data_IF_126757226996
#
_entry.id   IF_126757226996
#
_cell.length_a   1.000
_cell.length_b   1.000
_cell.length_c   1.000
_cell.angle_alpha   90.00
_cell.angle_beta   90.00
_cell.angle_gamma   90.00
#
_symmetry.space_group_name_H-M   'P 1'
#
loop_
_entity.id
_entity.type
_entity.pdbx_description
1 polymer ?
#
# COMPACT_ATOMS: atom_id res chain seq x y z
N UNK A 1 -12.26 9.00 -11.56
CA UNK A 1 -11.94 8.97 -10.12
C UNK A 1 -10.73 9.62 -10.41
N UNK A 2 -10.41 10.60 -10.21
CA UNK A 2 -9.20 11.52 -10.79
C UNK A 2 -8.15 12.11 -9.26
N UNK A 3 -8.52 11.44 -8.12
CA UNK A 3 -8.50 12.16 -7.07
C UNK A 3 -7.10 11.48 -6.26
N UNK A 4 -6.30 12.00 -5.90
CA UNK A 4 -5.44 11.40 -4.73
C UNK A 4 -6.55 11.22 -3.33
N UNK A 5 -5.72 10.14 -2.69
CA UNK A 5 -6.70 9.70 -1.39
C UNK A 5 -5.75 9.14 -0.33
N UNK A 6 -6.06 9.24 1.08
CA UNK A 6 -5.12 8.76 1.65
C UNK A 6 -6.52 7.79 2.71
N UNK A 7 -5.89 6.81 2.87
CA UNK A 7 -7.16 6.24 3.70
C UNK A 7 -6.59 6.15 5.28
N UNK A 8 -7.06 6.68 6.03
CA UNK A 8 -6.64 6.66 7.33
C UNK A 8 -7.14 6.00 8.74
N UNK A 9 -6.42 5.53 9.42
CA UNK A 9 -7.18 4.73 11.15
C UNK A 9 -6.12 3.52 11.55
N UNK A 10 -6.43 3.22 12.39
CA UNK A 10 -5.54 1.98 13.21
C UNK A 10 -5.36 1.47 12.48
N UNK A 11 -4.20 0.16 13.10
CA UNK A 11 -3.74 -0.71 12.53
C UNK A 11 -4.86 -1.57 12.54
N UNK A 12 -5.25 -2.95 11.91
CA UNK A 12 -6.03 -3.43 11.22
C UNK A 12 -7.66 -2.94 10.96
N UNK A 13 -7.78 -1.84 10.94
CA UNK A 13 -8.58 -0.95 10.41
C UNK A 13 -9.43 -1.54 9.30
N UNK A 14 -8.51 -2.12 8.13
CA UNK A 14 -8.79 -2.68 6.60
C UNK A 14 -8.59 -1.79 6.09
N UNK A 15 -7.58 -0.56 6.10
CA UNK A 15 -7.20 0.32 5.12
C UNK A 15 -6.44 -0.08 3.65
N UNK A 16 -5.95 -1.13 3.83
CA UNK A 16 -5.27 -1.83 2.40
C UNK A 16 -6.54 -2.29 1.72
N UNK A 17 -7.22 -3.06 2.15
CA UNK A 17 -8.97 -3.49 1.47
C UNK A 17 -9.81 -2.94 1.09
N UNK A 18 -9.85 -1.63 2.16
CA UNK A 18 -11.13 -0.77 1.34
C UNK A 18 -9.92 -0.01 0.28
N UNK A 19 -8.54 -0.11 0.23
CA UNK A 19 -8.24 0.85 -0.60
C UNK A 19 -7.93 -0.22 -2.17
N UNK A 20 -7.56 -1.55 -1.99
CA UNK A 20 -7.57 -2.24 -2.99
C UNK A 20 -9.11 -2.37 -3.83
N UNK A 21 -10.07 -2.82 -2.90
CA UNK A 21 -11.98 -2.65 -3.49
C UNK A 21 -11.78 -1.50 -4.10
N UNK A 22 -11.47 -0.25 -3.58
CA UNK A 22 -11.85 0.92 -4.95
C UNK A 22 -11.07 0.83 -6.00
N UNK A 23 -9.27 0.08 -6.09
CA UNK A 23 -8.78 -0.43 -7.20
C UNK A 23 -9.36 -1.06 -7.61
N UNK A 24 -10.24 -2.04 -7.40
CA UNK A 24 -11.40 -2.93 -8.17
C UNK A 24 -12.23 -2.30 -8.92
N UNK A 25 -13.08 -1.51 -8.13
CA UNK A 25 -14.49 -1.19 -8.24
C UNK A 25 -13.84 0.10 -9.82
N UNK A 26 -12.53 0.68 -9.40
CA UNK A 26 -11.84 1.58 -10.87
C UNK A 26 -11.68 0.81 -11.75
N UNK A 27 -11.21 -0.30 -11.84
CA UNK A 27 -10.67 -1.25 -13.04
C UNK A 27 -12.00 -1.64 -13.65
N UNK A 28 -12.77 -1.82 -12.95
CA UNK A 28 -14.26 -1.75 -13.39
C UNK A 28 -14.78 -1.01 -14.05
N UNK A 29 -14.68 -0.17 -13.71
CA UNK A 29 -15.10 1.39 -14.32
C UNK A 29 -14.40 2.02 -15.76
N UNK A 30 -13.36 1.30 -15.95
CA UNK A 30 -12.58 1.37 -17.09
C UNK A 30 -12.73 0.20 -18.09
N UNK A 31 -14.08 -0.88 -17.92
CA UNK A 31 -14.28 -2.09 -18.68
C UNK A 31 -12.79 -2.75 -17.89
N UNK A 32 -12.21 -2.97 -17.13
CA UNK A 32 -10.78 -3.85 -17.09
C UNK A 32 -11.01 -4.75 -15.80
N UNK A 33 -10.89 -6.03 -16.11
CA UNK A 33 -10.51 -6.90 -14.61
C UNK A 33 -10.04 -6.22 -13.78
N UNK A 34 -9.25 -6.62 -12.50
CA UNK A 34 -8.86 -6.25 -11.49
C UNK A 34 -8.07 -7.67 -11.31
N UNK A 35 -6.46 -7.60 -11.54
CA UNK A 35 -5.95 -8.65 -11.60
C UNK A 35 -4.50 -7.89 -10.44
N UNK A 36 -4.34 -8.50 -9.46
CA UNK A 36 -3.51 -8.25 -9.12
C UNK A 36 -2.14 -9.53 -9.38
N UNK A 37 -1.26 -8.57 -9.66
CA UNK A 37 0.19 -9.21 -9.92
C UNK A 37 1.04 -8.98 -8.67
N UNK A 38 1.85 -9.98 -8.22
CA UNK A 38 2.83 -9.88 -6.88
C UNK A 38 4.13 -9.65 -7.75
N UNK A 39 4.92 -8.76 -7.71
CA UNK A 39 6.64 -8.77 -8.35
C UNK A 39 7.48 -8.06 -7.73
N UNK A 40 8.77 -8.41 -7.68
CA UNK A 40 9.80 -7.22 -7.00
C UNK A 40 10.58 -6.17 -8.45
N UNK A 41 10.53 -4.66 -7.09
CA UNK A 41 11.18 -3.97 -7.60
C UNK A 41 12.95 -4.45 -7.62
N UNK A 42 13.27 -4.52 -8.73
CA UNK A 42 15.03 -3.86 -8.55
C UNK A 42 15.59 -3.04 -9.07
N UNK A 43 15.65 -2.34 -7.51
CA UNK A 43 15.96 -0.78 -7.70
C UNK A 43 17.89 -0.84 -7.66
N UNK A 44 18.55 -0.39 -8.49
CA UNK A 44 19.81 0.01 -8.57
C UNK A 44 20.04 0.96 -7.07
N UNK A 45 20.58 0.09 -5.67
CA UNK A 45 20.80 1.12 -4.39
C UNK A 45 22.16 1.48 -5.06
N UNK A 46 22.08 2.38 -5.62
CA UNK A 46 23.25 3.50 -5.94
C UNK A 46 23.61 4.19 -4.30
N UNK A 47 24.40 3.54 -3.54
CA UNK A 47 25.40 3.93 -1.82
C UNK A 47 26.00 5.01 -2.85
N UNK A 48 25.78 6.56 -2.62
CA UNK A 48 26.36 7.54 -3.61
C UNK A 48 28.04 8.02 -3.09
N UNK A 49 28.94 6.70 -2.92
CA UNK A 49 30.67 7.17 -2.98
C UNK A 49 30.64 6.17 -3.51
N UNK A 50 31.04 6.47 -4.80
CA UNK A 50 31.82 5.80 -5.65
C UNK A 50 33.47 5.56 -5.35
N UNK A 51 33.43 3.95 -5.13
CA UNK A 51 34.57 2.96 -5.54
C UNK A 51 34.43 2.55 -6.51
N UNK A 52 34.36 2.33 -7.34
CA UNK A 52 33.88 1.47 -8.45
C UNK A 52 34.80 -0.12 -8.30
N UNK A 53 34.38 -0.72 -7.26
CA UNK A 53 34.64 -2.38 -6.93
C UNK A 53 33.38 -2.80 -7.27
N UNK A 54 33.61 -3.51 -8.78
CA UNK A 54 32.55 -4.84 -8.90
C UNK A 54 32.16 -5.51 -8.01
N UNK A 55 31.79 -5.22 -6.99
CA UNK A 55 31.08 -6.31 -5.48
C UNK A 55 29.55 -6.76 -6.17
N UNK A 56 29.23 -8.04 -6.70
CA UNK A 56 27.45 -7.90 -6.95
C UNK A 56 26.69 -7.66 -5.44
N UNK A 57 26.69 -6.51 -5.71
CA UNK A 57 26.03 -5.30 -4.37
C UNK A 57 24.61 -6.39 -4.39
N UNK A 58 24.40 -6.79 -3.07
CA UNK A 58 23.19 -7.74 -2.58
C UNK A 58 21.87 -7.02 -3.13
N UNK A 59 21.50 -7.20 -3.96
CA UNK A 59 20.61 -6.70 -5.22
C UNK A 59 19.05 -6.34 -3.84
N UNK A 60 18.61 -5.55 -2.95
CA UNK A 60 17.57 -5.41 -2.09
C UNK A 60 16.06 -5.41 -3.13
N UNK A 61 15.43 -6.72 -3.13
CA UNK A 61 14.67 -7.02 -3.68
C UNK A 61 13.58 -6.09 -2.99
N UNK A 62 12.80 -5.05 -3.21
CA UNK A 62 11.39 -4.36 -3.10
C UNK A 62 10.00 -5.16 -3.47
N UNK A 63 8.85 -6.11 -2.21
CA UNK A 63 8.19 -6.55 -3.28
C UNK A 63 7.05 -5.22 -3.41
N UNK A 64 6.65 -5.67 -4.80
CA UNK A 64 4.90 -4.92 -5.13
C UNK A 64 4.31 -5.21 -5.45
N UNK A 65 2.79 -4.62 -5.61
CA UNK A 65 2.33 -5.26 -6.17
C UNK A 65 1.81 -4.21 -7.56
N UNK A 66 1.28 -5.02 -8.55
CA UNK A 66 0.68 -4.20 -9.85
C UNK A 66 -0.44 -5.02 -10.26
N UNK A 67 -1.29 -3.55 -11.13
CA UNK A 67 -2.26 -4.29 -12.33
C UNK A 67 -1.83 -3.32 -13.33
N UNK A 68 -3.04 -3.43 -14.00
CA UNK A 68 -3.20 -2.30 -15.17
C UNK A 68 -2.93 -1.08 -15.35
N UNK A 69 -3.72 -0.67 -13.85
CA UNK A 69 -4.29 0.75 -13.29
C UNK A 69 -2.88 1.05 -12.18
N UNK A 70 -2.45 0.65 -11.59
CA UNK A 70 -1.83 0.76 -10.53
C UNK A 70 0.16 0.00 -10.20
N UNK A 71 0.71 1.03 -9.37
CA UNK A 71 1.70 0.36 -8.64
C UNK A 71 1.37 0.32 -7.21
N UNK A 72 2.34 -0.64 -6.57
CA UNK A 72 1.63 -0.76 -5.24
C UNK A 72 3.05 -0.61 -4.10
N UNK A 73 3.53 -0.25 -3.22
CA UNK A 73 4.73 -0.17 -2.46
C UNK A 73 4.61 -0.32 -0.90
N UNK A 74 4.98 -1.12 -0.32
CA UNK A 74 5.15 -0.59 1.24
C UNK A 74 5.94 -0.48 1.74
N UNK A 75 5.93 0.80 2.41
CA UNK A 75 7.09 1.29 2.97
C UNK A 75 7.70 0.95 4.35
N UNK A 76 6.67 0.14 4.96
CA UNK A 76 7.57 -0.82 5.79
C UNK A 76 8.57 -1.53 5.51
N UNK A 77 8.76 -1.80 4.18
CA UNK A 77 9.44 -2.38 3.63
C UNK A 77 11.00 -2.06 2.95
N UNK A 78 10.86 -0.65 2.70
CA UNK A 78 11.76 0.07 2.67
C UNK A 78 12.81 0.67 3.15
N UNK A 79 12.70 -0.04 4.40
CA UNK A 79 13.59 0.32 5.74
C UNK A 79 13.82 1.63 5.90
N UNK A 80 15.46 2.00 6.32
CA UNK A 80 16.35 3.39 6.27
C UNK A 80 16.29 3.82 4.64
N UNK A 81 16.71 3.38 3.35
CA UNK A 81 16.25 3.58 2.29
C UNK A 81 14.99 3.83 1.57
N UNK A 82 14.24 4.35 2.20
CA UNK A 82 12.75 4.76 1.80
C UNK A 82 12.96 6.12 0.36
N UNK A 83 13.53 6.62 0.33
CA UNK A 83 13.93 8.28 0.04
C UNK A 83 14.76 7.53 -1.50
N UNK A 84 15.71 6.42 -1.67
CA UNK A 84 16.68 6.12 -2.91
C UNK A 84 15.36 5.01 -3.45
N UNK A 85 14.69 4.22 -2.68
CA UNK A 85 13.02 3.59 -3.32
C UNK A 85 12.51 4.53 -4.05
N UNK A 86 12.26 5.54 -3.89
CA UNK A 86 10.70 6.17 -3.81
C UNK A 86 11.19 6.98 -4.80
N UNK A 87 12.52 7.67 -4.97
CA UNK A 87 13.36 8.17 -6.09
C UNK A 87 13.50 7.42 -7.36
N UNK A 88 13.70 6.26 -7.09
CA UNK A 88 13.98 5.24 -8.30
C UNK A 88 12.79 4.91 -8.55
N UNK A 89 11.49 4.77 -7.85
CA UNK A 89 9.96 4.45 -8.13
C UNK A 89 9.20 5.81 -9.05
N UNK A 90 9.51 6.80 -8.57
CA UNK A 90 9.04 8.10 -9.00
C UNK A 90 9.84 8.25 -10.90
N UNK A 91 11.21 8.02 -10.97
CA UNK A 91 11.19 8.38 -12.11
C UNK A 91 11.41 7.18 -13.22
N UNK A 92 11.77 5.97 -12.31
CA UNK A 92 10.55 4.97 -13.59
C UNK A 92 9.44 5.26 -14.16
N UNK A 93 8.43 5.72 -13.09
CA UNK A 93 7.27 5.74 -13.15
C UNK A 93 6.72 7.04 -14.21
N UNK A 94 7.86 7.89 -14.42
CA UNK A 94 7.24 9.01 -15.18
C UNK A 94 7.81 8.68 -16.54
N UNK A 95 9.10 8.17 -16.45
CA UNK A 95 9.35 7.29 -17.96
C UNK A 95 8.58 6.38 -18.35
N UNK A 96 7.66 5.62 -17.58
CA UNK A 96 6.84 4.58 -18.51
C UNK A 96 5.13 5.28 -18.55
N UNK A 97 4.93 6.55 -18.55
CA UNK A 97 4.23 7.03 -18.57
C UNK A 97 3.28 7.34 -20.44
N UNK A 98 4.57 7.10 -20.98
CA UNK A 98 4.45 7.81 -22.71
C UNK A 98 4.62 6.34 -23.36
N UNK A 99 4.15 4.78 -23.12
CA UNK A 99 4.35 3.75 -23.89
C UNK A 99 3.07 2.87 -23.29
N UNK A 100 1.96 3.00 -22.23
CA UNK A 100 1.19 1.96 -22.24
C UNK A 100 -0.06 2.38 -21.38
N UNK A 101 -0.62 4.12 -21.62
CA UNK A 101 -1.45 4.36 -20.89
C UNK A 101 -2.36 3.97 -21.94
N UNK A 102 -3.64 3.65 -22.36
CA UNK A 102 -4.98 4.26 -23.04
C UNK A 102 -5.33 5.80 -23.41
N UNK A 103 -4.59 6.43 -24.08
CA UNK A 103 -5.04 7.65 -24.21
C UNK A 103 -6.32 8.40 -23.29
N UNK A 104 -5.85 8.99 -22.29
CA UNK A 104 -6.55 9.91 -21.33
C UNK A 104 -7.17 8.73 -19.99
N UNK A 105 -6.58 8.18 -19.36
CA UNK A 105 -6.49 7.26 -18.10
C UNK A 105 -5.24 7.63 -17.19
N UNK A 106 -5.76 7.78 -15.86
CA UNK A 106 -4.82 8.60 -14.98
C UNK A 106 -4.48 7.11 -14.34
N UNK A 107 -3.32 7.02 -14.51
CA UNK A 107 -2.13 5.36 -13.51
C UNK A 107 -2.61 6.07 -12.02
N UNK A 108 -2.53 5.02 -10.95
CA UNK A 108 -2.15 5.14 -9.30
C UNK A 108 -1.46 4.74 -9.25
N UNK A 109 -0.35 5.75 -8.15
CA UNK A 109 0.75 5.19 -7.14
C UNK A 109 0.09 5.07 -6.42
N UNK A 110 0.69 3.14 -5.22
CA UNK A 110 -0.12 3.72 -4.23
C UNK A 110 1.08 3.00 -3.26
N UNK A 111 1.10 3.85 -2.04
CA UNK A 111 2.10 3.47 -1.02
C UNK A 111 1.15 3.62 0.35
N UNK A 112 1.53 1.90 0.84
CA UNK A 112 0.98 1.53 2.20
C UNK A 112 1.71 2.04 3.35
N UNK A 113 1.41 2.37 4.32
CA UNK A 113 2.50 2.67 5.31
C UNK A 113 2.74 4.11 5.20
N UNK A 114 1.94 5.01 4.52
CA UNK A 114 2.92 6.74 3.93
C UNK A 114 3.16 7.20 5.54
N UNK A 115 2.87 7.26 6.63
CA UNK A 115 3.14 7.79 7.90
C UNK A 115 4.72 7.31 8.11
N UNK A 116 5.46 6.10 7.70
CA UNK A 116 6.49 5.96 7.85
C UNK A 116 7.47 6.55 6.85
N UNK A 117 7.23 6.88 5.72
CA UNK A 117 8.13 8.11 4.74
C UNK A 117 9.15 9.14 5.41
N UNK A 118 10.19 9.23 5.19
CA UNK A 118 11.12 10.31 5.38
C UNK A 118 10.88 11.54 4.63
N UNK A 119 10.87 12.92 5.39
CA UNK A 119 10.40 13.44 4.90
C UNK A 119 10.94 14.41 3.72
N UNK A 120 12.03 13.42 3.58
CA UNK A 120 13.04 13.91 1.69
C UNK A 120 12.03 13.17 0.76
N UNK A 121 11.30 11.60 1.32
CA UNK A 121 10.77 11.13 0.67
C UNK A 121 9.22 11.80 -0.05
N UNK A 122 9.00 12.50 1.26
CA UNK A 122 8.10 13.35 0.66
C UNK A 122 7.62 14.16 -0.01
N UNK A 123 9.03 14.79 0.05
CA UNK A 123 9.35 16.30 -0.82
C UNK A 123 9.70 15.63 -2.03
N UNK A 124 10.01 14.33 -2.15
CA UNK A 124 9.97 14.04 -4.31
C UNK A 124 8.79 13.75 -4.54
N UNK A 125 7.89 12.97 -3.54
CA UNK A 125 6.37 12.92 -3.79
C UNK A 125 5.83 13.86 -4.28
N UNK A 126 5.63 14.98 -3.43
CA UNK A 126 4.95 16.38 -3.66
C UNK A 126 5.47 16.85 -5.05
N UNK A 127 7.38 17.25 -5.38
CA UNK A 127 7.34 18.04 -6.53
C UNK A 127 7.00 16.91 -8.08
N UNK A 128 6.93 15.42 -7.46
CA UNK A 128 6.42 14.91 -8.92
C UNK A 128 5.04 15.15 -8.87
N UNK A 129 4.36 15.11 -7.97
CA UNK A 129 2.34 15.29 -8.02
C UNK A 129 2.38 16.97 -8.61
N UNK A 130 3.13 17.86 -8.70
CA UNK A 130 3.35 19.08 -8.96
C UNK A 130 3.04 19.09 -10.54
N UNK A 131 4.12 18.12 -11.12
CA UNK A 131 4.49 17.57 -12.46
C UNK A 131 3.65 16.69 -13.41
N UNK A 132 3.29 15.77 -12.27
CA UNK A 132 2.71 14.74 -12.94
C UNK A 132 1.06 14.57 -12.40
N UNK A 133 0.05 15.41 -11.98
CA UNK A 133 -1.23 15.54 -11.37
C UNK A 133 -1.96 14.75 -12.27
N UNK A 134 -1.66 15.14 -13.72
CA UNK A 134 -2.59 15.24 -14.56
C UNK A 134 -2.84 13.67 -14.92
N UNK A 135 -1.69 13.11 -15.27
CA UNK A 135 -1.75 11.56 -15.72
C UNK A 135 -1.90 10.80 -14.19
N UNK A 136 -1.14 11.02 -13.23
CA UNK A 136 -1.20 10.86 -11.82
C UNK A 136 -1.59 10.57 -11.18
N UNK A 137 -2.60 10.03 -9.79
CA UNK A 137 -2.83 10.24 -9.00
C UNK A 137 -2.23 8.93 -7.65
N UNK A 138 -2.40 9.64 -6.96
CA UNK A 138 -1.50 8.94 -5.41
C UNK A 138 -2.71 8.43 -4.36
N UNK A 139 -2.62 7.44 -3.81
CA UNK A 139 -3.45 6.50 -3.40
C UNK A 139 -2.36 6.02 -1.92
N UNK A 140 -2.73 6.59 -0.64
CA UNK A 140 -1.97 5.89 0.32
C UNK A 140 -2.63 5.45 1.44
N UNK A 141 -2.05 4.90 2.21
CA UNK A 141 -2.52 4.85 3.54
C UNK A 141 -1.84 4.94 4.90
N UNK A 142 -1.92 5.07 5.84
CA UNK A 142 -1.53 5.96 7.09
C UNK A 142 -2.18 5.67 8.22
N UNK A 143 -1.23 5.19 9.72
CA UNK A 143 -2.20 5.48 10.69
C UNK A 143 -2.18 6.49 11.75
N UNK A 144 -1.79 7.69 10.92
CA UNK A 144 -1.40 8.99 11.75
C UNK A 144 -2.14 10.09 10.22
N UNK A 145 -2.19 11.24 10.65
CA UNK A 145 -2.38 12.17 9.44
C UNK A 145 -1.01 12.59 8.93
N UNK A 146 -1.18 12.74 7.50
CA UNK A 146 -0.63 13.21 6.75
C UNK A 146 0.24 14.84 6.96
N UNK A 147 1.32 14.87 7.03
CA UNK A 147 2.01 16.34 6.97
C UNK A 147 1.35 17.52 6.13
N UNK A 148 1.49 18.53 5.98
CA UNK A 148 1.27 19.00 5.43
C UNK A 148 1.18 19.18 3.86
N UNK A 149 2.69 19.12 3.72
CA UNK A 149 3.01 18.50 2.60
C UNK A 149 2.22 17.49 1.41
N UNK A 150 1.73 16.60 1.63
CA UNK A 150 0.80 15.46 1.21
C UNK A 150 -0.39 15.84 1.59
N UNK A 151 -0.54 16.36 2.56
CA UNK A 151 -2.34 16.32 2.98
C UNK A 151 -3.16 17.62 1.98
N UNK A 152 -2.13 18.63 1.08
CA UNK A 152 -2.83 19.34 0.26
C UNK A 152 -3.06 18.60 -1.01
N UNK A 153 -2.46 17.14 -0.98
CA UNK A 153 -2.62 16.77 -2.55
C UNK A 153 -3.87 15.88 -2.27
N UNK A 154 -4.23 14.74 -0.72
CA UNK A 154 -4.89 13.63 -1.28
C UNK A 154 -6.21 14.22 0.19
N UNK A 155 -7.10 13.64 -0.69
CA UNK A 155 -8.25 13.35 0.84
C UNK A 155 -8.30 12.18 1.42
N UNK A 156 -8.14 13.02 2.51
CA UNK A 156 -8.10 11.84 4.02
C UNK A 156 -9.39 11.32 4.14
N UNK A 157 -9.50 9.86 3.70
CA UNK A 157 -10.84 8.90 4.45
C UNK A 157 -10.62 8.35 5.71
N UNK A 158 -11.17 8.58 6.29
CA UNK A 158 -10.93 8.08 8.59
C UNK A 158 -11.75 6.50 8.31
N UNK A 159 -10.92 5.62 8.54
CA UNK A 159 -11.01 4.40 8.49
C UNK A 159 -11.07 3.68 10.03
N UNK A 160 -12.16 3.72 10.65
CA UNK A 160 -12.34 3.12 12.20
C UNK A 160 -11.69 1.79 11.89
N UNK A 161 -11.93 1.70 13.50
CA UNK A 161 -11.66 0.39 13.48
C UNK A 161 -13.31 -0.78 13.59
N UNK A 162 -12.81 -1.52 13.25
CA UNK A 162 -14.44 -2.70 13.52
C UNK A 162 -14.46 -3.23 14.46
N UNK A 163 -16.05 -3.00 14.66
CA UNK A 163 -16.22 -3.35 16.51
C UNK A 163 -15.82 -4.83 16.56
N UNK A 164 -15.77 -5.51 17.99
CA UNK A 164 -15.52 -7.18 18.38
C UNK A 164 -16.36 -7.75 17.47
N UNK A 165 -17.85 -7.56 17.44
CA UNK A 165 -18.57 -8.44 16.57
C UNK A 165 -18.31 -8.51 14.77
N UNK A 166 -17.94 -7.35 14.34
CA UNK A 166 -17.57 -7.17 12.78
C UNK A 166 -16.47 -8.18 12.81
N UNK A 167 -15.48 -7.68 13.73
CA UNK A 167 -14.44 -8.47 13.37
C UNK A 167 -14.54 -9.84 13.89
N UNK A 168 -15.13 -10.30 14.79
CA UNK A 168 -15.62 -11.78 14.60
C UNK A 168 -16.27 -12.50 13.40
N UNK A 169 -17.07 -11.78 13.03
CA UNK A 169 -17.77 -12.36 11.32
C UNK A 169 -16.46 -12.12 10.29
N UNK A 170 -15.62 -11.51 10.22
CA UNK A 170 -14.88 -11.07 9.27
C UNK A 170 -13.95 -12.51 9.38
N UNK A 171 -13.39 -12.61 10.85
CA UNK A 171 -12.72 -13.59 11.32
C UNK A 171 -13.06 -15.17 10.51
N UNK A 172 -14.21 -15.15 10.97
CA UNK A 172 -15.25 -16.40 10.58
C UNK A 172 -15.52 -16.66 9.27
N UNK A 173 -15.74 -15.32 8.80
CA UNK A 173 -15.51 -16.28 7.52
C UNK A 173 -14.32 -16.12 6.17
N UNK A 174 -13.40 -15.95 6.69
CA UNK A 174 -12.12 -15.80 6.30
C UNK A 174 -11.74 -17.80 6.40
N UNK A 175 -11.94 -17.72 7.67
CA UNK A 175 -11.66 -19.28 7.89
C UNK A 175 -11.86 -20.05 7.14
N UNK A 176 -13.61 -20.09 7.05
CA UNK A 176 -15.00 -20.74 6.28
C UNK A 176 -14.57 -20.83 4.70
N UNK A 177 -13.28 -19.89 4.19
CA UNK A 177 -12.89 -19.18 2.79
C UNK A 177 -11.53 -20.53 2.11
N UNK A 178 -10.86 -20.74 3.73
CA UNK A 178 -9.28 -21.09 3.86
C UNK A 178 -9.46 -22.38 3.70
N UNK A 179 -10.96 -23.02 4.54
CA UNK A 179 -10.78 -24.28 5.38
C UNK A 179 -11.23 -25.44 4.40
N UNK A 180 -11.27 -25.13 3.15
CA UNK A 180 -11.75 -25.66 1.78
C UNK A 180 -10.43 -27.02 1.96
N UNK A 181 -9.59 -27.17 2.78
CA UNK A 181 -8.80 -28.24 3.05
C UNK A 181 -8.51 -28.90 3.84
N UNK A 182 -9.38 -28.78 5.29
CA UNK A 182 -8.98 -28.90 6.44
C UNK A 182 -10.29 -28.85 7.60
N UNK A 183 -10.38 -29.61 8.29
CA UNK A 183 -11.62 -29.52 9.35
C UNK A 183 -12.29 -28.47 9.55
N UNK A 184 -13.31 -28.04 9.16
CA UNK A 184 -13.61 -26.59 9.45
C UNK A 184 -14.34 -26.31 11.16
N UNK A 185 -14.22 -27.21 11.74
CA UNK A 185 -14.99 -26.88 13.52
C UNK A 185 -14.02 -26.93 14.22
N UNK A 186 -12.60 -27.43 14.23
CA UNK A 186 -11.37 -27.07 14.90
C UNK A 186 -10.81 -25.60 14.54
N UNK A 187 -10.77 -25.49 13.44
CA UNK A 187 -10.24 -24.04 13.00
C UNK A 187 -11.37 -22.69 13.75
N UNK A 188 -12.35 -22.89 13.59
CA UNK A 188 -12.96 -21.39 13.80
C UNK A 188 -12.43 -21.86 15.68
N UNK A 189 -13.12 -22.95 16.27
CA UNK A 189 -12.77 -23.01 17.66
C UNK A 189 -11.53 -22.50 18.02
N UNK A 190 -10.18 -22.47 17.50
CA UNK A 190 -9.26 -22.05 17.43
C UNK A 190 -9.20 -20.43 17.81
N UNK A 191 -9.87 -20.07 16.57
CA UNK A 191 -9.98 -18.75 15.89
C UNK A 191 -10.65 -17.53 17.05
N UNK A 192 -11.92 -18.60 17.59
CA UNK A 192 -12.75 -18.21 18.87
C UNK A 192 -12.33 -17.88 19.85
N UNK A 193 -11.27 -19.00 20.12
CA UNK A 193 -10.33 -19.57 21.73
C UNK A 193 -8.98 -18.16 21.35
N UNK A 194 -8.34 -17.80 20.29
CA UNK A 194 -7.44 -16.84 20.52
C UNK A 194 -7.97 -15.33 20.27
N UNK A 195 -9.30 -14.86 19.76
CA UNK A 195 -10.35 -14.17 20.40
C UNK A 195 -10.57 -13.95 21.30
N UNK A 196 -11.17 -14.32 22.00
CA UNK A 196 -11.63 -14.65 23.72
C UNK A 196 -10.19 -14.02 24.38
N UNK A 197 -9.39 -14.71 24.08
CA UNK A 197 -7.59 -14.67 25.23
C UNK A 197 -7.76 -13.07 24.98
N UNK A 198 -7.42 -12.76 23.65
CA UNK A 198 -7.03 -11.30 23.21
C UNK A 198 -7.86 -10.41 23.59
N UNK A 199 -9.19 -10.53 23.96
CA UNK A 199 -10.00 -9.33 24.61
C UNK A 199 -9.93 -9.70 25.81
N UNK A 200 -9.73 -10.55 26.67
CA UNK A 200 -9.41 -10.80 27.93
C UNK A 200 -8.01 -10.33 28.66
N UNK A 201 -7.04 -10.41 27.40
CA UNK A 201 -6.06 -9.46 28.24
C UNK A 201 -6.21 -8.14 28.35
N UNK A 202 -6.22 -7.41 29.17
CA UNK A 202 -6.02 -5.85 29.52
C UNK A 202 -4.94 -5.19 28.66
N UNK A 203 -5.86 -4.05 27.96
CA UNK A 203 -4.69 -3.22 27.39
C UNK A 203 -3.90 -2.60 28.71
N UNK A 204 -2.50 -2.89 28.65
CA UNK A 204 -1.89 -2.32 30.00
C UNK A 204 -1.15 -1.50 28.42
N UNK A 205 -1.80 -0.28 29.29
CA UNK A 205 -1.27 1.32 28.89
C UNK A 205 -0.21 1.70 29.10
N UNK A 206 0.80 1.50 28.49
CA UNK A 206 2.73 2.08 28.82
C UNK A 206 2.67 3.15 28.28
#
# INVERSE_FOLDING_TARGET
>A
LGLSICWRGPPGSGKRTALQQQLALWCKSLGQHYILKKQFWDAPLHNGDASEEEGEGEKALLPMEVSMTHWGFDVARMSLQDKQYVKSILQRWGRGSQVLAPTHSKRCLVFYHAHLLSSESMLFLQAFLEENHQDTVLWLTSEYPLPSRLADWCVEIPVHSNGKDMTLEILKRNASTQALSGSLVTLEEEIVAVYKTWLATPATLS
#
